data_IF_243205282864
#
_entry.id   IF_243205282864
#
_cell.length_a   1.000
_cell.length_b   1.000
_cell.length_c   1.000
_cell.angle_alpha   90.00
_cell.angle_beta   90.00
_cell.angle_gamma   90.00
#
_symmetry.space_group_name_H-M   'P 1'
#
loop_
_entity.id
_entity.type
_entity.pdbx_description
1 polymer ?
#
# COMPACT_ATOMS: atom_id res chain seq x y z
N UNK A 1 23.71 7.67 -15.69
CA UNK A 1 22.65 8.54 -16.12
C UNK A 1 22.68 9.83 -16.71
N UNK A 2 22.57 10.00 -18.04
CA UNK A 2 22.61 11.06 -18.93
C UNK A 2 22.32 12.34 -18.41
N UNK A 3 23.17 13.22 -18.13
CA UNK A 3 23.57 14.28 -17.51
C UNK A 3 22.98 15.51 -18.73
N UNK A 4 22.25 14.88 -20.26
CA UNK A 4 21.58 15.60 -20.86
C UNK A 4 20.21 15.62 -20.62
N UNK A 5 19.62 14.78 -19.63
CA UNK A 5 18.26 14.55 -19.40
C UNK A 5 17.86 15.30 -18.34
N UNK A 6 18.77 15.68 -17.28
CA UNK A 6 18.78 16.62 -16.32
C UNK A 6 18.85 18.04 -16.78
N UNK A 7 20.11 18.08 -17.97
CA UNK A 7 20.10 19.58 -18.66
C UNK A 7 18.83 19.94 -19.16
N UNK A 8 18.06 19.12 -20.17
CA UNK A 8 16.71 19.54 -20.86
C UNK A 8 15.23 19.42 -19.77
N UNK A 9 15.13 18.84 -18.76
CA UNK A 9 14.12 19.38 -17.33
C UNK A 9 14.76 20.23 -16.50
N UNK A 10 16.09 20.68 -16.79
CA UNK A 10 16.45 21.79 -16.24
C UNK A 10 16.03 23.27 -16.99
N UNK A 11 16.49 23.13 -18.62
CA UNK A 11 15.71 24.41 -19.25
C UNK A 11 14.07 24.18 -19.13
N UNK A 12 12.96 22.86 -19.31
CA UNK A 12 12.01 22.97 -18.78
C UNK A 12 11.40 23.58 -17.79
N UNK A 13 11.98 23.45 -16.92
CA UNK A 13 11.71 23.86 -15.44
C UNK A 13 12.25 25.85 -15.13
N UNK A 14 13.31 25.74 -16.56
CA UNK A 14 13.21 27.34 -16.29
C UNK A 14 12.39 27.79 -17.20
N UNK A 15 12.01 27.44 -18.29
CA UNK A 15 10.80 27.97 -18.78
C UNK A 15 9.83 28.13 -17.58
N UNK A 16 9.01 26.97 -17.27
CA UNK A 16 8.13 27.25 -16.35
C UNK A 16 8.00 28.33 -14.97
N UNK A 17 9.14 28.22 -14.85
CA UNK A 17 9.57 29.71 -13.77
C UNK A 17 9.90 30.67 -14.14
N UNK A 18 10.25 30.77 -15.64
CA UNK A 18 10.68 32.53 -16.08
C UNK A 18 8.96 33.01 -16.92
N UNK A 19 8.02 31.86 -16.86
CA UNK A 19 7.05 32.26 -17.55
C UNK A 19 5.56 33.02 -16.45
N UNK A 20 5.96 31.91 -14.89
CA UNK A 20 5.30 32.42 -13.66
C UNK A 20 6.35 32.91 -12.73
N UNK A 21 6.68 34.20 -12.58
CA UNK A 21 7.79 34.98 -11.45
C UNK A 21 7.01 34.33 -10.14
N UNK A 22 8.05 33.55 -9.69
CA UNK A 22 7.62 32.80 -8.67
C UNK A 22 7.09 32.86 -7.13
N UNK A 23 5.94 32.45 -7.39
CA UNK A 23 4.77 32.59 -7.00
C UNK A 23 4.18 31.37 -6.17
N UNK A 24 4.91 31.31 -4.71
CA UNK A 24 4.44 29.76 -4.12
C UNK A 24 3.23 30.68 -2.98
N UNK A 25 1.94 31.06 -3.42
CA UNK A 25 0.61 31.33 -2.72
C UNK A 25 0.86 33.14 -2.93
N UNK A 26 1.21 33.28 -4.26
CA UNK A 26 1.17 35.07 -4.38
C UNK A 26 2.31 35.80 -4.05
N UNK A 27 2.80 34.99 -2.76
CA UNK A 27 4.22 35.89 -2.40
C UNK A 27 5.35 35.75 -3.00
N UNK A 28 6.39 36.99 -3.02
CA UNK A 28 7.65 36.91 -4.23
C UNK A 28 8.80 35.81 -3.37
N UNK A 29 9.56 34.92 -3.53
CA UNK A 29 10.63 34.59 -3.12
C UNK A 29 11.96 35.41 -2.55
N UNK A 30 12.40 35.84 -1.20
CA UNK A 30 12.89 36.62 -1.19
C UNK A 30 14.74 36.48 -1.43
N UNK A 31 14.63 36.44 -2.33
CA UNK A 31 16.37 35.15 -2.28
C UNK A 31 17.75 36.46 -1.94
N UNK A 32 17.45 37.61 -1.84
CA UNK A 32 18.40 38.24 -1.61
C UNK A 32 18.55 38.50 0.23
N UNK A 33 17.73 37.78 1.34
CA UNK A 33 17.34 37.96 2.30
C UNK A 33 18.23 36.23 2.85
N UNK A 34 18.71 35.56 1.80
CA UNK A 34 19.08 34.20 1.24
C UNK A 34 20.25 33.89 1.41
N UNK A 35 21.16 35.49 1.16
CA UNK A 35 22.68 35.99 0.45
C UNK A 35 22.69 35.79 -0.85
N UNK A 36 21.44 35.55 -1.57
CA UNK A 36 21.74 35.32 -3.18
C UNK A 36 21.97 36.47 -3.61
N UNK A 37 22.93 37.01 -4.87
CA UNK A 37 22.41 38.53 -5.66
C UNK A 37 21.46 38.76 -6.76
N UNK A 38 21.38 37.44 -7.45
CA UNK A 38 20.26 37.22 -8.21
C UNK A 38 19.38 36.40 -7.96
N UNK A 39 17.91 36.26 -8.99
CA UNK A 39 17.11 35.28 -8.89
C UNK A 39 17.84 33.99 -9.45
N UNK A 40 18.62 33.98 -10.76
CA UNK A 40 19.24 33.16 -11.50
C UNK A 40 20.31 32.00 -10.25
N UNK A 41 21.27 32.60 -9.85
CA UNK A 41 22.16 32.78 -8.78
C UNK A 41 21.33 31.46 -8.22
N UNK A 42 20.11 32.37 -7.47
CA UNK A 42 19.20 31.46 -6.37
C UNK A 42 18.48 30.05 -6.76
N UNK A 43 18.43 30.07 -8.57
CA UNK A 43 17.57 29.06 -8.70
C UNK A 43 18.65 27.83 -9.32
N UNK A 44 19.97 28.63 -9.85
CA UNK A 44 21.01 27.46 -10.69
C UNK A 44 21.59 26.65 -8.98
N UNK A 45 21.41 27.11 -7.73
CA UNK A 45 21.69 26.50 -6.79
C UNK A 45 20.98 25.78 -6.00
N UNK A 46 19.29 26.19 -6.29
CA UNK A 46 18.51 25.23 -5.30
C UNK A 46 18.61 23.79 -6.38
N UNK A 47 18.70 24.21 -7.71
CA UNK A 47 18.50 22.95 -8.92
C UNK A 47 19.29 22.11 -8.67
N UNK A 48 20.74 23.12 -7.91
CA UNK A 48 22.10 21.89 -8.13
C UNK A 48 21.94 20.97 -6.51
N UNK A 49 21.16 21.42 -5.95
CA UNK A 49 21.18 21.01 -4.69
C UNK A 49 20.53 20.02 -4.27
N UNK A 50 19.32 19.97 -5.53
CA UNK A 50 18.29 18.70 -5.35
C UNK A 50 18.68 17.46 -5.02
N UNK A 51 18.32 16.62 -4.41
CA UNK A 51 18.64 15.29 -4.06
C UNK A 51 17.88 14.34 -4.77
N UNK A 52 18.24 13.89 -6.04
CA UNK A 52 17.80 12.46 -6.74
C UNK A 52 16.93 11.79 -6.09
N UNK A 53 17.09 11.07 -4.97
CA UNK A 53 16.14 10.46 -4.17
C UNK A 53 16.23 11.07 -2.46
N UNK A 54 15.24 10.51 -2.57
CA UNK A 54 15.11 10.69 -1.02
C UNK A 54 14.48 9.06 -0.15
N UNK A 55 14.78 7.86 -1.03
CA UNK A 55 14.50 6.57 -1.19
C UNK A 55 15.57 6.18 0.25
N UNK A 56 15.22 5.85 1.50
CA UNK A 56 16.25 5.06 2.36
C UNK A 56 15.82 3.65 2.66
N UNK A 57 16.73 2.77 2.97
CA UNK A 57 15.98 1.48 2.96
C UNK A 57 14.51 1.01 3.85
N UNK A 58 13.70 1.74 4.74
CA UNK A 58 12.70 2.00 5.11
C UNK A 58 11.70 2.50 4.26
N UNK A 59 11.86 2.93 3.04
CA UNK A 59 11.07 3.79 1.71
C UNK A 59 10.07 2.21 1.08
N UNK A 60 10.45 0.96 1.50
CA UNK A 60 10.40 0.12 0.25
C UNK A 60 9.36 -0.49 0.71
N UNK A 61 9.86 -0.91 2.02
CA UNK A 61 8.28 -2.31 2.97
C UNK A 61 8.34 -2.10 3.88
N UNK A 62 7.18 -1.42 4.91
CA UNK A 62 7.23 -1.57 6.36
C UNK A 62 6.97 -3.14 6.66
N UNK A 63 8.10 -4.06 7.38
CA UNK A 63 8.39 -5.28 7.50
C UNK A 63 7.37 -5.15 8.95
N UNK A 64 7.75 -4.34 9.89
CA UNK A 64 6.90 -4.27 11.08
C UNK A 64 5.41 -4.57 10.62
N UNK A 65 5.15 -3.34 10.31
CA UNK A 65 3.92 -3.21 10.09
C UNK A 65 3.03 -4.90 9.25
N UNK A 66 3.54 -5.03 8.10
CA UNK A 66 3.12 -6.08 7.66
C UNK A 66 2.91 -7.52 8.66
N UNK A 67 3.99 -7.63 9.08
CA UNK A 67 4.50 -9.11 10.15
C UNK A 67 3.21 -8.91 11.06
N UNK A 68 2.96 -7.51 11.83
CA UNK A 68 2.25 -7.74 13.36
C UNK A 68 0.40 -7.89 12.21
N UNK A 69 0.29 -6.91 11.35
CA UNK A 69 -0.90 -7.55 10.27
C UNK A 69 -1.06 -8.68 10.15
N UNK A 70 -0.39 -9.80 9.88
CA UNK A 70 -0.74 -10.94 9.36
C UNK A 70 -0.63 -11.88 10.72
N UNK A 71 0.01 -11.66 11.24
CA UNK A 71 0.39 -12.63 12.94
C UNK A 71 -1.42 -12.56 13.42
N UNK A 72 -1.72 -11.54 13.25
CA UNK A 72 -3.48 -11.19 13.66
C UNK A 72 -4.15 -12.62 13.35
N UNK A 73 -4.16 -13.42 11.93
CA UNK A 73 -5.08 -14.28 11.34
C UNK A 73 -4.16 -15.77 11.44
N UNK A 74 -3.04 -15.67 11.63
CA UNK A 74 -1.94 -16.83 11.84
C UNK A 74 -2.94 -18.21 12.03
N UNK A 75 -3.98 -18.32 13.17
CA UNK A 75 -4.80 -19.82 13.19
C UNK A 75 -5.82 -19.89 12.22
N UNK A 76 -6.69 -18.50 11.65
CA UNK A 76 -7.36 -18.69 10.56
C UNK A 76 -6.80 -19.03 9.35
N UNK A 77 -5.35 -18.28 9.17
CA UNK A 77 -4.73 -18.85 7.76
C UNK A 77 -4.25 -20.17 7.92
N UNK A 78 -3.70 -20.95 8.81
CA UNK A 78 -3.39 -22.09 8.98
C UNK A 78 -4.81 -23.40 8.71
N UNK A 79 -5.77 -23.05 9.17
CA UNK A 79 -6.80 -23.69 9.11
C UNK A 79 -7.57 -23.41 7.25
N UNK A 80 -7.60 -22.33 6.71
CA UNK A 80 -7.87 -22.44 5.47
C UNK A 80 -6.81 -22.90 4.26
N UNK A 81 -5.89 -23.08 5.20
CA UNK A 81 -4.34 -23.47 4.32
C UNK A 81 -4.56 -25.02 4.04
N UNK A 82 -5.93 -25.43 5.13
CA UNK A 82 -6.28 -27.39 4.98
C UNK A 82 -6.50 -27.61 3.65
N UNK A 83 -7.33 -26.71 3.23
CA UNK A 83 -8.02 -26.83 1.78
C UNK A 83 -6.84 -27.22 0.74
N UNK A 84 -5.48 -26.48 0.95
CA UNK A 84 -4.46 -27.34 -0.31
C UNK A 84 -4.36 -28.25 -0.12
N UNK A 85 -4.54 -29.44 0.83
CA UNK A 85 -4.58 -30.65 0.91
C UNK A 85 -5.86 -31.70 0.36
N UNK A 86 -7.13 -30.01 -0.15
CA UNK A 86 -8.55 -31.56 -0.40
C UNK A 86 -8.21 -30.99 -2.04
N UNK A 87 -8.36 -32.22 -2.61
CA UNK A 87 -8.83 -32.06 -3.88
C UNK A 87 -10.03 -31.15 -4.32
N UNK A 88 -9.67 -30.48 -5.49
CA UNK A 88 -10.57 -29.35 -6.04
C UNK A 88 -12.43 -29.77 -5.90
N UNK A 89 -12.42 -30.68 -6.56
CA UNK A 89 -13.88 -31.23 -6.43
C UNK A 89 -14.64 -31.54 -4.78
N UNK A 90 -13.96 -31.71 -3.95
CA UNK A 90 -14.21 -31.22 -2.44
C UNK A 90 -13.85 -30.34 -1.65
N UNK A 91 -13.82 -29.06 -2.16
CA UNK A 91 -12.58 -27.70 -1.76
C UNK A 91 -14.26 -27.15 -1.49
N UNK A 92 -15.08 -27.30 -2.10
CA UNK A 92 -16.65 -26.53 -1.65
C UNK A 92 -16.94 -26.91 -0.63
N UNK A 93 -17.50 -28.49 -0.57
CA UNK A 93 -18.16 -28.98 0.81
C UNK A 93 -17.38 -28.56 1.89
N UNK A 94 -15.68 -28.99 1.64
CA UNK A 94 -14.82 -28.81 2.79
C UNK A 94 -14.33 -27.40 3.32
N UNK A 95 -14.52 -26.16 2.66
CA UNK A 95 -14.68 -24.74 3.01
C UNK A 95 -15.67 -24.38 3.84
N UNK A 96 -17.23 -25.18 3.36
CA UNK A 96 -18.48 -24.76 4.17
C UNK A 96 -18.27 -25.41 5.10
N UNK A 97 -18.11 -26.47 5.54
CA UNK A 97 -17.39 -27.20 6.69
C UNK A 97 -16.91 -26.19 7.87
N UNK A 98 -16.05 -26.15 7.08
CA UNK A 98 -14.48 -25.46 7.71
C UNK A 98 -15.22 -23.72 8.47
N UNK A 99 -16.08 -22.87 7.74
CA UNK A 99 -16.57 -21.71 7.95
C UNK A 99 -17.48 -21.97 8.78
N UNK A 100 -18.32 -22.93 8.24
CA UNK A 100 -19.25 -23.68 9.88
C UNK A 100 -18.72 -23.49 11.34
N UNK A 101 -17.48 -24.68 10.88
CA UNK A 101 -16.99 -24.88 12.49
C UNK A 101 -16.28 -24.11 12.88
N UNK A 102 -15.57 -23.19 12.08
CA UNK A 102 -14.98 -22.10 12.73
C UNK A 102 -14.88 -20.35 11.67
N UNK A 103 -16.01 -20.37 12.55
CA UNK A 103 -16.59 -18.58 11.68
C UNK A 103 -15.47 -17.69 11.68
N UNK A 104 -14.62 -17.46 12.55
CA UNK A 104 -13.26 -16.74 12.26
C UNK A 104 -12.77 -16.53 11.08
N UNK A 105 -12.49 -18.05 10.29
CA UNK A 105 -11.66 -17.94 9.28
C UNK A 105 -12.75 -16.84 7.98
N UNK A 106 -14.16 -16.47 7.85
CA UNK A 106 -14.62 -16.15 7.12
C UNK A 106 -13.62 -14.34 6.96
N UNK A 107 -13.28 -13.67 7.73
CA UNK A 107 -12.85 -12.25 7.73
C UNK A 107 -11.46 -12.65 7.25
N UNK A 108 -10.68 -13.60 6.73
CA UNK A 108 -9.56 -13.69 6.07
C UNK A 108 -9.45 -13.96 4.52
N UNK A 109 -10.85 -14.30 4.19
CA UNK A 109 -11.34 -14.53 2.55
C UNK A 109 -11.07 -13.36 1.71
N UNK A 110 -11.75 -12.24 2.28
CA UNK A 110 -11.32 -10.92 1.58
C UNK A 110 -10.03 -10.36 1.54
N UNK A 111 -9.15 -10.92 2.07
CA UNK A 111 -7.39 -10.56 2.10
C UNK A 111 -6.88 -11.54 1.34
N UNK A 112 -7.52 -12.62 0.82
CA UNK A 112 -6.57 -13.06 -0.05
C UNK A 112 -6.70 -12.72 -1.55
N UNK A 113 -7.78 -11.68 -1.76
CA UNK A 113 -8.05 -10.95 -3.32
C UNK A 113 -7.65 -9.49 -2.69
N UNK A 114 -6.48 -9.20 -2.05
CA UNK A 114 -6.68 -7.92 -2.00
C UNK A 114 -7.58 -7.27 -1.32
N UNK A 115 -8.53 -7.46 -0.87
CA UNK A 115 -9.72 -6.45 -0.95
C UNK A 115 -9.42 -6.04 0.83
N UNK A 116 -10.56 -5.21 1.84
CA UNK A 116 -10.59 -4.76 2.67
C UNK A 116 -12.36 -4.85 2.86
N UNK A 117 -12.82 -5.70 3.13
CA UNK A 117 -14.30 -5.66 3.41
C UNK A 117 -14.36 -4.47 4.53
N UNK A 118 -15.16 -3.67 4.29
CA UNK A 118 -15.42 -2.63 5.33
C UNK A 118 -16.95 -3.40 6.00
N UNK A 119 -17.13 -2.88 7.20
CA UNK A 119 -18.15 -3.66 8.32
C UNK A 119 -18.27 -5.08 7.90
N UNK A 120 -17.12 -5.78 7.48
CA UNK A 120 -17.41 -7.19 6.90
C UNK A 120 -17.99 -7.30 6.14
N UNK A 121 -18.34 -6.41 4.49
CA UNK A 121 -19.03 -6.93 3.62
C UNK A 121 -18.39 -6.17 2.55
N UNK A 122 -18.76 -7.13 1.78
CA UNK A 122 -18.68 -7.04 0.09
C UNK A 122 -19.30 -7.14 -1.06
N UNK A 123 -19.89 -5.55 -1.51
CA UNK A 123 -21.02 -5.90 -2.52
C UNK A 123 -20.20 -5.31 -3.87
N UNK A 124 -20.71 -6.39 -4.99
CA UNK A 124 -20.11 -7.02 -5.71
C UNK A 124 -21.38 -6.81 -6.65
N UNK A 125 -21.11 -6.17 -8.16
CA UNK A 125 -22.01 -5.69 -9.30
C UNK A 125 -22.52 -7.42 -9.83
N UNK A 126 -23.26 -7.73 -10.02
CA UNK A 126 -23.12 -9.12 -11.23
C UNK A 126 -23.86 -8.71 -11.74
N UNK A 127 -23.08 -8.81 -13.17
CA UNK A 127 -23.94 -8.72 -14.72
C UNK A 127 -24.90 -9.80 -15.31
N UNK A 128 -24.98 -10.73 -14.66
CA UNK A 128 -26.15 -11.74 -15.53
C UNK A 128 -27.12 -11.54 -14.60
N UNK A 129 -27.42 -10.83 -13.70
CA UNK A 129 -28.49 -10.51 -12.67
C UNK A 129 -28.88 -9.44 -12.65
N UNK A 130 -27.95 -8.50 -13.73
CA UNK A 130 -28.16 -6.92 -13.24
C UNK A 130 -28.07 -6.46 -12.16
N UNK A 131 -27.93 -6.64 -10.95
CA UNK A 131 -28.01 -6.05 -9.93
C UNK A 131 -26.53 -6.53 -8.29
N UNK A 132 -26.98 -6.00 -7.58
CA UNK A 132 -25.59 -5.31 -6.80
C UNK A 132 -26.14 -6.66 -5.47
N UNK A 133 -25.22 -7.58 -5.29
CA UNK A 133 -24.93 -8.86 -4.84
C UNK A 133 -23.83 -8.44 -3.52
N UNK A 134 -24.72 -8.05 -1.99
CA UNK A 134 -23.86 -8.36 -0.86
C UNK A 134 -23.21 -9.95 -0.44
N UNK A 135 -22.16 -9.69 -0.03
CA UNK A 135 -21.70 -10.71 1.11
C UNK A 135 -20.96 -10.16 2.11
N UNK A 136 -21.05 -11.14 2.93
CA UNK A 136 -21.18 -10.97 4.46
C UNK A 136 -19.81 -12.19 5.12
N UNK A 137 -19.13 -11.52 5.69
CA UNK A 137 -17.84 -12.40 6.37
C UNK A 137 -17.88 -11.91 7.67
N UNK A 138 -18.88 -11.37 8.37
CA UNK A 138 -19.17 -11.43 9.88
C UNK A 138 -19.47 -12.74 10.51
N UNK A 139 -18.21 -13.65 11.48
CA UNK A 139 -18.25 -14.28 12.27
C UNK A 139 -19.46 -14.66 12.81
N UNK A 140 -20.31 -13.54 13.25
CA UNK A 140 -21.35 -13.86 14.14
C UNK A 140 -22.91 -13.87 13.21
N UNK A 141 -22.66 -13.84 12.19
CA UNK A 141 -23.89 -14.17 11.00
C UNK A 141 -23.42 -15.47 10.17
N UNK A 142 -22.45 -16.34 10.94
CA UNK A 142 -22.32 -17.15 9.81
C UNK A 142 -23.39 -18.30 9.95
N UNK A 143 -23.84 -18.91 9.39
CA UNK A 143 -24.76 -20.09 9.03
C UNK A 143 -24.56 -20.33 7.82
N UNK A 144 -25.18 -22.23 7.84
CA UNK A 144 -25.18 -22.73 6.02
C UNK A 144 -25.77 -21.76 5.10
N UNK A 145 -26.87 -21.03 4.80
CA UNK A 145 -26.72 -20.31 3.68
C UNK A 145 -26.01 -18.99 3.57
N UNK A 146 -25.43 -18.21 4.80
CA UNK A 146 -24.37 -17.75 4.48
C UNK A 146 -22.99 -18.01 4.02
N UNK A 147 -22.28 -19.26 4.71
CA UNK A 147 -21.32 -19.96 4.67
C UNK A 147 -21.59 -20.48 3.16
N UNK A 148 -22.74 -20.54 2.27
CA UNK A 148 -22.94 -20.77 0.88
C UNK A 148 -22.52 -19.89 -0.03
N UNK A 149 -23.00 -18.99 0.70
CA UNK A 149 -23.07 -17.64 -0.61
C UNK A 149 -21.24 -17.10 -0.43
N UNK A 150 -20.37 -17.19 0.54
CA UNK A 150 -19.23 -17.37 0.83
C UNK A 150 -18.42 -18.40 0.28
N UNK A 151 -18.66 -19.55 0.00
CA UNK A 151 -18.28 -20.52 -0.84
C UNK A 151 -18.33 -20.01 -2.14
N UNK A 152 -19.74 -19.72 -3.07
CA UNK A 152 -19.95 -18.98 -4.10
C UNK A 152 -18.98 -17.93 -4.94
N UNK A 153 -18.61 -16.67 -3.69
CA UNK A 153 -17.96 -16.18 -4.02
C UNK A 153 -16.50 -16.52 -4.07
N UNK A 154 -15.80 -17.39 -3.29
CA UNK A 154 -14.99 -17.85 -3.83
C UNK A 154 -14.59 -18.21 -4.59
N UNK A 155 -15.76 -19.39 -4.95
CA UNK A 155 -15.85 -20.13 -6.54
C UNK A 155 -15.08 -18.76 -7.57
N UNK A 156 -16.63 -17.78 -7.84
CA UNK A 156 -16.77 -16.82 -8.67
C UNK A 156 -15.48 -15.70 -9.10
N UNK A 157 -14.91 -16.05 -7.77
CA UNK A 157 -13.50 -14.85 -7.51
C UNK A 157 -12.39 -15.49 -7.86
N UNK A 158 -12.41 -16.94 -8.06
CA UNK A 158 -10.93 -18.02 -7.99
C UNK A 158 -10.24 -18.05 -7.12
N UNK A 159 -10.59 -17.74 -5.89
CA UNK A 159 -10.11 -18.13 -4.56
C UNK A 159 -9.75 -19.99 -4.23
N UNK A 160 -10.80 -20.95 -4.69
CA UNK A 160 -10.93 -21.94 -4.45
C UNK A 160 -10.01 -22.39 -5.50
N UNK A 161 -9.52 -21.99 -6.78
CA UNK A 161 -8.53 -22.42 -7.49
C UNK A 161 -7.17 -21.74 -7.18
N UNK A 162 -7.01 -20.55 -6.21
CA UNK A 162 -5.92 -20.35 -5.66
C UNK A 162 -5.02 -21.18 -5.23
N UNK A 163 -5.82 -22.63 -4.04
CA UNK A 163 -5.16 -23.34 -3.06
C UNK A 163 -4.53 -24.34 -4.00
N UNK A 164 -4.87 -24.68 -5.38
CA UNK A 164 -4.43 -25.40 -6.35
C UNK A 164 -2.45 -25.03 -6.61
N UNK A 165 -2.64 -23.71 -6.78
CA UNK A 165 -0.89 -23.08 -6.56
C UNK A 165 0.00 -22.44 -6.13
N UNK A 166 -0.56 -22.44 -4.10
CA UNK A 166 -0.01 -22.21 -2.88
C UNK A 166 0.02 -23.39 -1.92
N UNK A 167 1.28 -23.37 -1.55
CA UNK A 167 1.63 -24.33 -0.62
C UNK A 167 1.47 -23.97 0.94
N UNK A 168 1.49 -22.88 1.41
CA UNK A 168 1.23 -22.21 2.16
C UNK A 168 0.49 -20.24 2.21
N UNK A 169 -0.66 -20.49 2.98
CA UNK A 169 -1.39 -19.46 2.64
C UNK A 169 -0.81 -17.93 3.59
N UNK A 170 -0.06 -18.39 4.67
CA UNK A 170 0.16 -17.07 5.30
C UNK A 170 1.50 -16.46 4.65
N UNK A 171 2.04 -17.35 3.64
CA UNK A 171 3.40 -16.61 2.91
C UNK A 171 2.68 -15.72 1.50
N UNK A 172 1.60 -16.69 1.07
CA UNK A 172 0.70 -16.00 0.17
C UNK A 172 -0.05 -14.54 0.21
N UNK A 173 -0.12 -14.55 2.04
CA UNK A 173 -0.74 -13.30 2.07
C UNK A 173 -0.07 -12.46 2.55
N UNK A 174 1.15 -13.06 3.18
CA UNK A 174 2.68 -11.84 3.62
C UNK A 174 2.74 -10.98 1.89
N UNK A 175 2.79 -11.89 0.68
CA UNK A 175 3.65 -11.33 -0.67
C UNK A 175 2.07 -10.19 -0.54
N UNK A 176 0.99 -10.50 -0.54
CA UNK A 176 -0.02 -9.71 -1.11
C UNK A 176 0.03 -8.09 -0.10
N UNK A 177 0.11 -8.25 1.25
CA UNK A 177 0.31 -7.06 2.12
C UNK A 177 1.37 -6.17 1.84
N UNK A 178 2.76 -6.98 1.22
CA UNK A 178 3.68 -6.24 0.75
C UNK A 178 3.46 -6.03 -0.71
N UNK A 179 2.51 -6.35 -1.38
CA UNK A 179 1.92 -5.47 -2.84
C UNK A 179 1.39 -4.11 -2.38
N UNK A 180 0.24 -4.27 -1.20
CA UNK A 180 -0.60 -3.57 -0.95
C UNK A 180 0.27 -2.16 0.17
N UNK A 181 1.36 -2.45 0.55
CA UNK A 181 1.91 -1.65 1.54
C UNK A 181 2.86 -0.46 0.03
N UNK A 182 2.91 -0.96 -0.90
CA UNK A 182 3.05 0.42 -1.97
C UNK A 182 2.40 1.83 -1.75
N UNK A 183 1.01 1.68 -1.26
CA UNK A 183 0.63 2.89 -1.29
C UNK A 183 0.81 3.79 -0.63
N UNK A 184 1.59 2.93 1.02
CA UNK A 184 2.07 3.72 2.21
C UNK A 184 3.49 4.83 1.64
N UNK A 185 3.32 4.14 0.37
CA UNK A 185 5.37 5.03 0.19
C UNK A 185 5.27 6.16 0.10
N UNK A 186 4.20 6.94 -0.08
CA UNK A 186 4.05 8.66 -0.26
C UNK A 186 4.23 9.03 1.36
N UNK A 187 3.69 8.14 2.52
CA UNK A 187 3.43 8.76 3.47
C UNK A 187 5.28 8.05 4.21
N UNK A 188 5.61 7.49 4.12
CA UNK A 188 7.20 6.99 4.33
C UNK A 188 8.04 8.27 3.38
N UNK A 189 8.32 8.13 2.54
CA UNK A 189 8.75 9.25 1.61
C UNK A 189 8.94 10.88 2.48
N UNK A 190 7.68 10.98 2.58
CA UNK A 190 7.41 12.70 3.29
C UNK A 190 8.37 12.23 4.88
N UNK A 191 7.98 11.26 5.76
CA UNK A 191 8.80 11.01 6.80
C UNK A 191 10.21 11.08 6.48
N UNK A 192 10.77 10.49 5.87
CA UNK A 192 12.09 10.12 5.57
C UNK A 192 12.71 11.41 5.24
N UNK A 193 12.44 12.63 4.54
CA UNK A 193 12.57 13.77 4.07
C UNK A 193 12.55 14.67 5.50
N UNK A 194 11.91 14.29 5.87
CA UNK A 194 11.40 15.01 7.37
C UNK A 194 12.36 14.86 8.18
N UNK A 195 12.50 13.69 8.25
CA UNK A 195 13.69 13.39 9.51
C UNK A 195 15.03 13.94 8.61
N UNK A 196 15.63 13.69 7.44
CA UNK A 196 16.85 14.35 6.66
C UNK A 196 17.01 15.85 7.43
N UNK A 197 15.81 16.42 7.10
CA UNK A 197 15.56 18.26 7.33
C UNK A 197 16.10 18.20 9.13
N UNK A 198 15.44 17.41 10.03
CA UNK A 198 15.59 17.80 10.80
C UNK A 198 17.39 17.24 11.62
N UNK A 199 17.81 16.10 10.97
CA UNK A 199 19.11 16.04 11.05
C UNK A 199 20.19 17.03 10.50
N UNK A 200 19.85 17.71 9.71
CA UNK A 200 20.38 18.52 8.73
C UNK A 200 20.91 19.75 9.67
N UNK A 201 19.53 20.36 10.01
CA UNK A 201 19.32 21.19 10.96
C UNK A 201 19.91 21.16 12.34
N UNK A 202 19.52 20.00 12.98
CA UNK A 202 20.29 19.78 14.52
C UNK A 202 21.98 19.92 14.19
N UNK A 203 22.42 19.13 12.68
CA UNK A 203 24.11 19.56 12.66
C UNK A 203 24.62 20.92 12.35
N UNK A 204 23.87 21.69 11.79
CA UNK A 204 24.36 23.50 11.51
C UNK A 204 24.02 24.46 12.62
N UNK A 205 23.31 23.65 13.90
CA UNK A 205 22.67 24.52 15.12
C UNK A 205 24.40 23.77 16.15
N UNK A 206 24.10 22.42 16.31
CA UNK A 206 24.92 22.14 17.35
C UNK A 206 26.87 22.82 17.79
N UNK A 207 27.17 22.93 16.37
CA UNK A 207 28.14 24.26 17.28
C UNK A 207 27.73 25.25 17.77
N UNK A 208 26.66 25.98 17.55
CA UNK A 208 26.72 27.26 18.75
C UNK A 208 26.16 26.66 19.90
N UNK A 209 25.85 25.13 20.92
CA UNK A 209 25.14 25.09 21.63
C UNK A 209 26.12 24.11 22.53
N UNK A 210 27.56 23.47 22.00
CA UNK A 210 28.40 23.39 23.19
C UNK A 210 29.50 24.99 23.67
#
# INVERSE_FOLDING_TARGET
>A
MNTSLCLENLKRVKKFLNSKKAQCGGRMIKFKDLGFNSFEEYLSFFCSTLMPSNKTYEYFVDWGKIRKDVKKYVNELLLLSSLTKIPPKEREEHLTKLLIKYPQTAKVIPMLIAERAQDNKIDIFDPELENFISYNFDPANLNPETANRIVEFCNKTGILSLFDEIKDLYDYLLGIEVGLDSNTRKNRSGKIFEKMCQEKIKRLINPYFM
#
